data_IF_855602657915
#
_entry.id   IF_855602657915
#
_cell.length_a   1.000
_cell.length_b   1.000
_cell.length_c   1.000
_cell.angle_alpha   90.00
_cell.angle_beta   90.00
_cell.angle_gamma   90.00
#
_symmetry.space_group_name_H-M   'P 1'
#
loop_
_entity.id
_entity.type
_entity.pdbx_description
1 polymer ?
#
# COMPACT_ATOMS: atom_id res chain seq x y z
N UNK A 1 1.51 14.30 14.29
CA UNK A 1 1.76 13.82 12.93
C UNK A 1 1.76 12.71 12.68
N UNK A 2 0.57 11.95 12.35
CA UNK A 2 0.41 10.75 12.18
C UNK A 2 1.59 10.30 10.65
N UNK A 3 2.31 8.74 11.01
CA UNK A 3 2.60 8.83 9.61
C UNK A 3 1.92 8.41 8.22
N UNK A 4 0.70 8.58 8.60
CA UNK A 4 -0.21 8.22 7.00
C UNK A 4 -1.09 9.47 7.22
N UNK A 5 -1.85 10.01 6.42
CA UNK A 5 -2.41 11.31 6.28
C UNK A 5 -3.91 10.71 6.35
N UNK A 6 -4.02 9.46 5.91
CA UNK A 6 -5.62 8.67 6.46
C UNK A 6 -5.59 7.39 6.77
N UNK A 7 -6.11 6.79 8.02
CA UNK A 7 -6.10 5.61 8.24
C UNK A 7 -7.24 5.03 8.63
N UNK A 8 -7.82 3.90 8.24
CA UNK A 8 -8.62 3.19 9.14
C UNK A 8 -9.12 1.56 8.72
N UNK A 9 -10.70 1.28 8.88
CA UNK A 9 -10.69 0.07 8.44
C UNK A 9 -11.36 0.40 6.85
N UNK A 10 -11.56 -1.11 6.24
CA UNK A 10 -12.10 -0.48 4.98
C UNK A 10 -13.79 -0.81 4.78
N UNK A 11 -13.94 -1.14 5.84
CA UNK A 11 -15.57 -0.90 6.49
C UNK A 11 -15.93 0.51 6.24
N UNK A 12 -15.16 1.42 7.15
CA UNK A 12 -15.35 2.38 7.10
C UNK A 12 -15.12 4.01 5.91
N UNK A 13 -13.41 3.01 5.07
CA UNK A 13 -12.99 3.97 3.89
C UNK A 13 -14.15 3.68 2.79
N UNK A 14 -15.14 2.42 2.85
CA UNK A 14 -15.98 2.27 1.86
C UNK A 14 -16.99 3.37 2.09
N UNK A 15 -17.69 3.41 3.37
CA UNK A 15 -18.80 4.24 3.26
C UNK A 15 -18.55 5.49 3.40
N UNK A 16 -17.15 6.37 3.68
CA UNK A 16 -17.14 7.44 4.06
C UNK A 16 -17.24 8.37 2.54
N UNK A 17 -17.88 9.65 2.30
CA UNK A 17 -18.01 10.44 1.24
C UNK A 17 -16.17 10.78 0.68
N UNK A 18 -16.30 10.38 -0.47
CA UNK A 18 -14.88 10.72 -1.28
C UNK A 18 -14.59 11.82 -0.61
N UNK A 19 -15.62 13.26 -1.11
CA UNK A 19 -14.69 14.54 -0.55
C UNK A 19 -14.35 14.74 0.79
N UNK A 20 -14.89 13.75 1.88
CA UNK A 20 -14.20 13.61 3.20
C UNK A 20 -13.08 13.24 3.51
N UNK A 21 -12.83 12.31 2.16
CA UNK A 21 -11.54 11.49 2.82
C UNK A 21 -10.36 12.86 2.32
N UNK A 22 -10.45 12.92 0.98
CA UNK A 22 -10.04 13.85 -0.22
C UNK A 22 -9.51 15.10 1.57
N UNK A 23 -10.77 15.57 1.73
CA UNK A 23 -10.24 16.62 3.16
C UNK A 23 -9.50 15.93 3.86
N UNK A 24 -9.47 15.26 4.61
CA UNK A 24 -8.26 14.82 5.29
C UNK A 24 -7.15 14.69 4.56
N UNK A 25 -6.57 14.14 3.65
CA UNK A 25 -5.41 14.05 2.92
C UNK A 25 -5.19 15.41 2.84
N UNK A 26 -6.02 16.48 2.38
CA UNK A 26 -5.51 17.39 1.63
C UNK A 26 -5.00 18.66 3.37
N UNK A 27 -5.26 17.99 4.59
CA UNK A 27 -5.01 18.82 5.85
C UNK A 27 -3.96 18.51 6.53
N UNK A 28 -3.31 16.63 5.80
CA UNK A 28 -2.21 16.44 6.66
C UNK A 28 -0.72 16.98 5.50
N UNK A 29 -1.50 16.95 4.53
CA UNK A 29 -0.05 17.80 3.24
C UNK A 29 -0.17 19.59 3.34
N UNK A 30 1.13 19.28 4.46
CA UNK A 30 1.63 20.59 5.15
C UNK A 30 1.99 21.67 3.74
N UNK A 31 1.93 20.81 2.19
CA UNK A 31 2.83 21.68 1.04
C UNK A 31 1.07 22.06 0.40
N UNK A 32 0.90 23.30 0.10
CA UNK A 32 0.02 23.83 -1.16
C UNK A 32 -0.38 22.41 -2.23
N UNK A 33 -1.47 21.41 -2.12
CA UNK A 33 -1.25 20.74 -2.58
C UNK A 33 -1.90 21.03 -4.05
N UNK A 34 -1.38 20.87 -5.29
CA UNK A 34 -1.12 21.14 -6.78
C UNK A 34 -2.50 20.20 -7.33
N UNK A 35 -3.39 20.29 -8.45
CA UNK A 35 -4.65 20.04 -8.35
C UNK A 35 -4.23 19.12 -9.20
N UNK A 36 -3.22 18.74 -9.40
CA UNK A 36 -2.76 17.05 -10.15
C UNK A 36 -2.69 16.24 -8.86
N UNK A 37 -2.20 16.41 -7.85
CA UNK A 37 -2.43 15.73 -6.56
C UNK A 37 -3.38 14.92 -6.07
N UNK A 38 -4.82 16.26 -6.09
CA UNK A 38 -5.80 16.11 -5.51
C UNK A 38 -6.62 15.41 -6.76
N UNK A 39 -6.53 15.37 -8.15
CA UNK A 39 -7.44 14.74 -8.68
C UNK A 39 -6.28 13.15 -9.00
N UNK A 40 -5.07 12.75 -8.55
CA UNK A 40 -4.62 11.59 -7.99
C UNK A 40 -5.00 11.05 -7.00
N UNK A 41 -5.47 11.41 -5.83
CA UNK A 41 -6.28 11.09 -5.01
C UNK A 41 -7.51 10.71 -5.01
N UNK A 42 -8.17 11.57 -5.66
CA UNK A 42 -9.78 11.19 -6.41
C UNK A 42 -9.50 10.08 -6.90
N UNK A 43 -8.85 9.80 -7.81
CA UNK A 43 -8.78 8.55 -8.58
C UNK A 43 -8.36 7.50 -7.98
N UNK A 44 -7.37 7.40 -7.12
CA UNK A 44 -7.31 6.25 -6.22
C UNK A 44 -8.58 5.91 -5.40
N UNK A 45 -8.88 7.15 -4.60
CA UNK A 45 -9.92 6.73 -3.96
C UNK A 45 -11.42 5.84 -4.66
N UNK A 46 -11.27 6.42 -5.56
CA UNK A 46 -12.50 5.60 -6.37
C UNK A 46 -12.59 4.64 -6.78
N UNK A 47 -11.40 4.30 -7.46
CA UNK A 47 -11.01 3.33 -7.75
C UNK A 47 -10.50 2.20 -6.48
N UNK A 48 -10.19 2.55 -5.67
CA UNK A 48 -10.35 1.77 -4.41
C UNK A 48 -11.52 1.21 -4.03
N UNK A 49 -12.47 2.00 -3.39
CA UNK A 49 -13.77 1.96 -3.61
C UNK A 49 -14.45 0.44 -4.13
N UNK A 50 -14.30 0.70 -5.53
CA UNK A 50 -14.61 -0.59 -6.18
C UNK A 50 -13.83 -1.76 -5.91
N UNK A 51 -12.23 -1.44 -5.99
CA UNK A 51 -12.04 -2.84 -6.00
C UNK A 51 -11.73 -3.57 -4.73
N UNK A 52 -11.95 -2.76 -3.64
CA UNK A 52 -11.35 -3.46 -2.14
C UNK A 52 -12.80 -3.90 -1.43
N UNK A 53 -13.82 -3.68 -2.08
CA UNK A 53 -15.46 -3.77 -1.30
C UNK A 53 -15.65 -5.01 -0.57
N UNK A 54 -14.54 -6.19 -1.41
CA UNK A 54 -14.64 -7.75 -0.95
C UNK A 54 -14.42 -8.14 0.72
N UNK A 55 -12.88 -7.08 0.98
CA UNK A 55 -12.76 -7.07 1.96
C UNK A 55 -12.90 -5.86 2.98
N UNK A 56 -14.42 -6.04 4.06
CA UNK A 56 -14.39 -5.55 4.58
C UNK A 56 -13.62 -5.13 6.40
N UNK A 57 -13.26 -6.33 6.21
CA UNK A 57 -12.37 -6.86 7.42
C UNK A 57 -10.82 -6.35 7.12
N UNK A 58 -10.73 -5.72 6.11
CA UNK A 58 -9.34 -5.24 6.33
C UNK A 58 -9.08 -4.10 6.69
N UNK A 59 -7.65 -2.86 6.62
CA UNK A 59 -7.34 -2.09 6.94
C UNK A 59 -6.84 -1.22 5.74
N UNK A 60 -7.03 -0.09 5.44
CA UNK A 60 -6.55 0.55 4.81
C UNK A 60 -5.45 2.01 5.46
N UNK A 61 -4.20 2.46 4.41
CA UNK A 61 -3.88 3.64 4.73
C UNK A 61 -3.64 4.45 3.47
N UNK A 62 -3.54 5.83 4.05
CA UNK A 62 -3.15 6.84 2.22
C UNK A 62 -1.89 7.21 2.99
N UNK A 63 -0.66 7.64 1.82
CA UNK A 63 0.20 8.64 2.02
C UNK A 63 0.99 8.25 3.59
N UNK A 64 1.24 6.83 3.43
CA UNK A 64 1.94 6.48 4.44
C UNK A 64 3.71 6.39 4.40
N UNK A 65 4.45 7.66 5.10
CA UNK A 65 5.42 8.41 5.20
C UNK A 65 6.40 7.60 5.63
N UNK A 66 7.40 6.61 4.87
CA UNK A 66 8.65 5.73 5.25
C UNK A 66 9.48 6.66 6.24
N UNK A 67 9.96 6.91 7.57
CA UNK A 67 10.60 8.10 8.07
C UNK A 67 11.89 7.50 7.62
N UNK A 68 12.64 6.48 7.14
CA UNK A 68 14.41 6.67 6.87
C UNK A 68 14.62 7.26 5.52
N UNK A 69 13.86 7.13 4.74
CA UNK A 69 13.94 7.71 3.48
C UNK A 69 13.27 9.17 2.77
N UNK A 70 12.08 9.27 3.57
CA UNK A 70 11.61 10.67 3.31
C UNK A 70 10.48 10.00 1.90
N UNK A 71 10.51 8.76 1.63
CA UNK A 71 9.01 8.66 0.69
C UNK A 71 8.20 8.38 1.83
N UNK A 72 6.87 8.52 0.70
CA UNK A 72 5.53 8.06 0.81
C UNK A 72 5.03 7.16 0.08
N UNK A 73 4.07 5.86 0.90
CA UNK A 73 3.33 4.98 -0.57
C UNK A 73 2.53 5.09 -0.08
N UNK A 74 1.15 5.35 -1.24
CA UNK A 74 0.22 5.91 -1.60
C UNK A 74 -1.08 5.17 -1.12
N UNK A 75 -0.75 4.03 -1.21
CA UNK A 75 -1.78 3.27 0.06
C UNK A 75 -0.94 1.73 0.76
N UNK A 76 -1.32 1.86 1.53
CA UNK A 76 -0.88 0.36 2.57
C UNK A 76 -2.57 -0.34 2.60
N UNK A 77 -2.61 -1.44 2.64
CA UNK A 77 -3.57 -2.23 2.72
C UNK A 77 -3.20 -3.24 3.71
N UNK A 78 -3.82 -3.75 5.05
CA UNK A 78 -3.83 -5.07 5.71
C UNK A 78 -4.96 -5.69 5.66
N UNK A 79 -4.35 -6.66 4.73
CA UNK A 79 -5.73 -7.90 5.01
C UNK A 79 -5.37 -9.06 4.99
N UNK A 80 -5.75 -9.74 6.34
CA UNK A 80 -5.85 -11.20 6.94
C UNK A 80 -4.19 -11.29 7.40
N UNK A 81 -3.45 -9.92 7.86
CA UNK A 81 -2.37 -10.02 8.15
C UNK A 81 -1.59 -9.95 7.47
N UNK A 82 -1.35 -9.91 6.13
CA UNK A 82 -0.58 -9.89 5.01
C UNK A 82 -0.84 -8.10 4.60
N UNK A 83 0.65 -6.81 4.39
CA UNK A 83 0.52 -6.32 4.03
C UNK A 83 1.15 -5.83 2.45
N UNK A 84 -0.07 -5.07 2.12
CA UNK A 84 -0.10 -5.09 0.53
C UNK A 84 0.38 -3.21 0.29
N UNK A 85 1.61 -2.68 -0.40
CA UNK A 85 2.25 -1.48 -0.79
C UNK A 85 2.13 -1.51 -2.12
N UNK A 86 0.70 -0.38 -2.17
CA UNK A 86 0.17 0.11 -3.51
C UNK A 86 0.98 1.42 -3.75
N UNK A 87 1.59 1.24 -4.98
CA UNK A 87 1.99 2.79 -6.02
C UNK A 87 1.49 2.92 -7.51
N UNK A 88 0.57 3.72 -7.19
CA UNK A 88 -0.68 4.55 -8.23
C UNK A 88 0.19 5.28 -9.27
N UNK A 89 0.05 5.19 -9.99
CA UNK A 89 0.53 6.08 -11.55
C UNK A 89 -1.09 6.37 -12.24
N UNK A 90 -1.23 7.44 -12.15
CA UNK A 90 -2.97 8.13 -12.54
C UNK A 90 -2.70 8.66 -14.04
N UNK A 91 -3.05 7.64 -14.78
CA UNK A 91 -3.25 8.21 -16.07
C UNK A 91 -1.97 7.72 -17.11
N UNK A 92 -1.25 6.36 -16.30
CA UNK A 92 -0.08 5.93 -17.04
C UNK A 92 -0.77 4.54 -17.52
N UNK A 93 -0.19 4.18 -18.44
CA UNK A 93 -0.89 2.58 -19.25
C UNK A 93 0.22 1.74 -19.53
N UNK A 94 1.74 2.30 -18.57
CA UNK A 94 2.83 1.14 -18.80
C UNK A 94 2.95 0.33 -17.22
N UNK A 95 3.72 -0.42 -16.94
CA UNK A 95 4.34 -1.25 -15.50
C UNK A 95 5.61 -1.02 -15.68
N UNK A 96 6.25 0.48 -15.84
CA UNK A 96 7.50 1.06 -15.74
C UNK A 96 8.22 0.10 -14.62
N UNK A 97 9.69 -0.41 -15.15
CA UNK A 97 10.64 -0.57 -14.37
C UNK A 97 10.99 0.26 -13.08
N UNK A 98 11.18 1.58 -13.32
CA UNK A 98 10.81 2.55 -12.41
C UNK A 98 10.49 2.41 -11.06
N UNK A 99 8.97 2.14 -11.21
CA UNK A 99 8.07 2.28 -11.03
C UNK A 99 7.88 0.82 -9.93
N UNK A 100 8.46 -0.38 -10.43
CA UNK A 100 8.78 -1.69 -9.88
C UNK A 100 9.50 -1.07 -8.91
N UNK A 101 10.88 -0.69 -9.09
CA UNK A 101 12.27 -0.91 -8.35
C UNK A 101 11.37 -0.01 -7.15
N UNK A 102 10.93 1.40 -7.23
CA UNK A 102 10.17 2.12 -6.06
C UNK A 102 9.77 1.57 -5.14
N UNK A 103 8.85 0.72 -5.49
CA UNK A 103 7.62 0.09 -4.70
C UNK A 103 8.29 -1.08 -3.68
N UNK A 104 9.48 -1.59 -4.44
CA UNK A 104 10.27 -2.70 -3.43
C UNK A 104 11.32 -2.28 -3.07
N UNK A 105 11.84 -0.98 -3.62
CA UNK A 105 12.29 -0.17 -2.55
C UNK A 105 11.87 -0.27 -0.68
N UNK A 106 10.41 0.48 -1.00
CA UNK A 106 9.61 0.68 0.33
C UNK A 106 9.26 -0.99 0.65
N UNK A 107 9.42 -1.97 0.46
CA UNK A 107 8.96 -3.05 1.03
C UNK A 107 10.26 -3.77 1.40
N UNK A 108 11.93 -3.40 1.05
CA UNK A 108 12.52 -3.88 1.61
C UNK A 108 12.86 -3.01 3.12
N UNK A 109 12.92 -1.51 2.75
CA UNK A 109 12.99 -0.94 3.71
C UNK A 109 11.85 -1.06 4.93
N UNK A 110 10.74 -1.40 5.09
CA UNK A 110 9.42 -2.12 6.00
C UNK A 110 10.32 -3.25 6.67
N UNK A 111 10.74 -4.13 5.71
CA UNK A 111 10.87 -5.31 6.41
C UNK A 111 12.14 -5.70 7.00
N UNK A 112 13.24 -4.21 6.98
CA UNK A 112 14.35 -4.47 7.24
C UNK A 112 14.29 -3.09 8.73
N UNK A 113 13.63 -2.32 8.44
CA UNK A 113 13.73 -1.34 9.50
C UNK A 113 12.42 -0.77 10.30
N UNK A 114 11.46 -1.54 9.47
CA UNK A 114 10.24 -1.45 10.73
C UNK A 114 9.95 -2.71 11.32
N UNK A 115 9.87 -2.28 12.20
CA UNK A 115 9.67 -3.35 13.90
C UNK A 115 8.31 -4.36 13.39
N UNK A 116 7.02 -4.04 13.21
CA UNK A 116 5.92 -4.85 12.67
C UNK A 116 5.82 -5.23 10.94
N UNK A 117 6.74 -5.00 10.06
CA UNK A 117 6.98 -5.68 9.00
C UNK A 117 7.92 -6.89 8.90
N UNK A 118 9.16 -6.76 10.04
CA UNK A 118 10.13 -7.66 9.64
C UNK A 118 9.64 -9.08 9.50
N UNK A 119 8.64 -9.63 10.62
CA UNK A 119 8.32 -10.86 10.57
C UNK A 119 6.70 -11.52 9.84
N UNK A 120 6.59 -10.09 8.79
CA UNK A 120 5.09 -10.25 7.56
C UNK A 120 5.75 -10.76 6.39
N UNK A 121 4.63 -10.93 5.69
CA UNK A 121 4.09 -11.15 4.63
C UNK A 121 4.13 -9.48 3.74
N UNK A 122 5.00 -9.30 3.09
CA UNK A 122 4.90 -7.99 1.93
C UNK A 122 4.77 -7.98 0.58
N UNK A 123 3.30 -7.48 0.19
CA UNK A 123 3.34 -7.56 -1.38
C UNK A 123 3.42 -6.52 -1.81
N UNK A 124 4.28 -5.72 -2.56
CA UNK A 124 4.29 -4.70 -3.44
C UNK A 124 3.58 -4.96 -4.83
N UNK A 125 2.90 -3.82 -4.80
CA UNK A 125 1.88 -3.36 -6.01
C UNK A 125 2.40 -2.69 -6.88
N UNK A 126 2.09 -2.34 -7.81
CA UNK A 126 2.24 -1.02 -9.00
C UNK A 126 0.60 -0.96 -10.01
N UNK A 127 -0.08 0.11 -9.99
CA UNK A 127 -1.17 0.49 -10.62
C UNK A 127 -1.19 1.41 -11.51
N UNK A 128 -0.52 1.14 -12.31
CA UNK A 128 -0.41 2.10 -13.83
C UNK A 128 -2.40 2.00 -14.27
N UNK A 129 -2.98 3.23 -13.56
CA UNK A 129 -4.12 2.99 -14.04
C UNK A 129 -5.28 2.92 -15.18
N UNK A 130 -4.25 3.47 -16.30
CA UNK A 130 -4.89 2.73 -18.02
C UNK A 130 -4.16 2.30 -18.58
N UNK A 131 -3.38 0.97 -17.72
CA UNK A 131 -2.39 -0.25 -18.23
C UNK A 131 -3.40 -1.66 -18.83
N UNK A 132 -2.71 -2.06 -19.64
CA UNK A 132 -3.34 -3.29 -20.26
C UNK A 132 -3.26 -4.70 -19.08
N UNK A 133 -4.49 -5.06 -18.69
CA UNK A 133 -4.21 -6.36 -18.15
C UNK A 133 -2.89 -7.87 -18.17
N UNK A 134 -1.91 -7.80 -16.92
CA UNK A 134 -1.00 -8.25 -17.12
C UNK A 134 -1.10 -9.55 -16.19
N UNK A 135 -0.68 -10.69 -16.30
CA UNK A 135 -0.81 -12.19 -15.72
C UNK A 135 -0.01 -11.56 -14.41
N UNK A 136 -0.30 -12.16 -13.14
CA UNK A 136 0.43 -12.55 -11.99
C UNK A 136 1.30 -13.44 -11.59
N UNK A 137 2.17 -13.78 -11.43
CA UNK A 137 2.37 -15.22 -10.56
C UNK A 137 3.11 -14.73 -9.19
N UNK A 138 2.62 -15.34 -7.75
CA UNK A 138 2.64 -15.02 -6.61
C UNK A 138 4.09 -15.74 -7.02
N UNK A 139 5.36 -14.94 -6.13
CA UNK A 139 6.51 -15.61 -5.63
C UNK A 139 6.73 -14.74 -4.82
N UNK A 140 6.87 -15.57 -3.29
CA UNK A 140 8.08 -14.99 -2.26
C UNK A 140 9.28 -15.46 -2.32
N UNK A 141 9.88 -14.48 -1.97
CA UNK A 141 11.42 -14.27 -1.96
C UNK A 141 11.83 -14.71 -0.61
N UNK A 142 13.24 -15.04 -0.10
CA UNK A 142 13.35 -16.07 1.23
C UNK A 142 13.17 -15.19 2.56
N UNK A 143 12.83 -13.84 2.26
CA UNK A 143 12.44 -12.89 3.71
C UNK A 143 11.34 -12.61 3.54
N UNK A 144 10.47 -13.28 2.52
CA UNK A 144 8.75 -12.87 2.98
C UNK A 144 8.71 -11.80 1.98
N UNK A 145 9.09 -11.41 1.06
CA UNK A 145 8.74 -10.05 -0.09
C UNK A 145 8.24 -10.83 -1.01
N UNK A 146 7.11 -10.41 -1.41
CA UNK A 146 6.93 -11.21 -3.03
C UNK A 146 7.34 -9.99 -4.13
N UNK A 147 7.39 -11.17 -5.36
CA UNK A 147 7.88 -10.04 -6.29
C UNK A 147 6.62 -9.15 -6.87
N UNK A 148 6.66 -8.47 -7.55
CA UNK A 148 6.24 -6.87 -7.64
C UNK A 148 5.26 -7.61 -8.38
N UNK A 149 3.38 -7.47 -7.94
CA UNK A 149 2.60 -7.13 -8.51
C UNK A 149 1.71 -6.81 -9.62
N UNK A 150 1.60 -6.61 -10.95
CA UNK A 150 0.72 -5.71 -11.67
C UNK A 150 -0.66 -5.32 -11.59
N UNK A 151 -1.49 -4.34 -11.68
CA UNK A 151 -2.54 -4.02 -11.33
C UNK A 151 -2.81 -3.43 -12.67
N UNK A 152 -3.86 -2.74 -12.40
CA UNK A 152 -4.46 -1.28 -13.13
C UNK A 152 -5.79 -1.62 -12.20
N UNK A 153 -6.79 -0.08 -12.79
CA UNK A 153 -8.14 0.17 -12.21
C UNK A 153 -9.12 -0.98 -12.01
N UNK A 154 -8.77 -1.94 -12.44
CA UNK A 154 -10.13 -2.86 -13.14
C UNK A 154 -9.93 -4.32 -12.31
N UNK A 155 -8.62 -4.37 -11.72
CA UNK A 155 -8.14 -5.76 -11.22
C UNK A 155 -7.38 -6.25 -9.96
N UNK A 156 -7.55 -4.83 -9.33
CA UNK A 156 -6.72 -4.84 -8.11
C UNK A 156 -7.73 -6.16 -7.35
N UNK A 157 -8.85 -6.16 -6.93
CA UNK A 157 -9.53 -7.13 -6.28
C UNK A 157 -9.40 -8.52 -6.22
N UNK A 158 -9.41 -8.82 -7.82
CA UNK A 158 -9.18 -10.22 -8.04
C UNK A 158 -7.79 -10.52 -7.93
N UNK A 159 -7.07 -9.51 -8.37
CA UNK A 159 -5.26 -9.99 -7.78
C UNK A 159 -5.43 -10.37 -6.14
N UNK A 160 -5.90 -9.40 -5.68
CA UNK A 160 -6.39 -10.03 -4.11
C UNK A 160 -6.57 -11.34 -3.38
N UNK A 161 -8.06 -11.26 -4.49
CA UNK A 161 -8.89 -12.84 -4.34
C UNK A 161 -7.67 -14.23 -4.57
N UNK A 162 -6.86 -13.63 -5.98
CA UNK A 162 -5.91 -14.95 -6.20
C UNK A 162 -4.92 -15.28 -4.95
N UNK A 163 -4.40 -13.81 -4.65
CA UNK A 163 -2.75 -14.00 -3.84
C UNK A 163 -3.46 -14.85 -2.45
N UNK A 164 -4.61 -14.05 -1.59
CA UNK A 164 -4.49 -14.18 -0.56
C UNK A 164 -4.61 -15.72 0.32
N UNK A 165 -5.15 -16.50 -0.51
CA UNK A 165 -5.48 -17.74 -0.11
C UNK A 165 -4.02 -18.66 0.14
N UNK A 166 -3.26 -18.21 -0.98
CA UNK A 166 -2.17 -18.77 -0.87
C UNK A 166 -0.80 -18.11 0.34
N UNK A 167 -1.64 -17.38 1.21
CA UNK A 167 -0.44 -16.93 2.42
C UNK A 167 -1.55 -16.66 3.59
N UNK A 168 -0.98 -17.10 4.79
CA UNK A 168 -1.37 -16.77 6.00
C UNK A 168 -0.43 -16.17 7.00
N UNK A 169 -0.89 -15.33 7.57
CA UNK A 169 -0.64 -14.82 8.65
C UNK A 169 -1.40 -14.24 9.93
N UNK A 170 -0.33 -14.22 11.17
CA UNK A 170 -1.39 -14.07 12.30
C UNK A 170 -1.94 -12.53 12.21
N UNK A 171 -2.66 -12.19 12.95
CA UNK A 171 -3.81 -10.91 13.09
C UNK A 171 -2.68 -9.68 13.33
N UNK A 172 -3.18 -8.51 12.25
CA UNK A 172 -2.10 -7.60 12.13
C UNK A 172 -3.05 -6.12 12.13
N UNK A 173 -3.15 -5.69 13.20
CA UNK A 173 -4.23 -4.00 12.85
C UNK A 173 -3.22 -2.99 12.61
N UNK A 174 -4.07 -2.03 11.57
CA UNK A 174 -3.40 -0.50 11.14
C UNK A 174 -2.74 0.59 11.97
N UNK A 175 -3.28 0.28 13.26
CA UNK A 175 -3.05 0.90 14.53
C UNK A 175 -1.67 0.63 14.94
N UNK A 176 -1.80 -0.83 15.00
CA UNK A 176 -0.45 -1.15 15.89
C UNK A 176 0.99 -1.03 14.92
N UNK A 177 0.49 -1.64 13.41
CA UNK A 177 1.53 -1.62 12.41
C UNK A 177 2.24 0.27 12.34
N UNK A 178 1.21 1.38 12.79
CA UNK A 178 1.48 2.74 12.18
C UNK A 178 2.31 3.38 13.57
N UNK A 179 2.21 2.59 14.52
CA UNK A 179 2.91 3.17 15.88
C UNK A 179 4.13 2.21 16.05
N UNK A 180 4.54 1.31 14.95
CA UNK A 180 6.06 0.18 15.75
C UNK A 180 6.63 1.11 15.41
N UNK A 181 8.46 0.93 15.83
CA UNK A 181 9.34 1.63 16.04
C UNK A 181 9.90 1.37 14.59
N UNK A 182 11.15 1.92 14.29
CA UNK A 182 11.68 2.16 13.22
C UNK A 182 12.63 1.42 13.41
N UNK A 183 13.09 0.40 13.61
CA UNK A 183 14.41 -0.06 14.26
C UNK A 183 15.42 -0.85 13.27
N UNK A 184 17.09 -1.08 12.76
CA UNK A 184 17.20 -2.15 11.50
C UNK A 184 16.81 -3.07 12.45
N UNK A 185 16.93 -4.65 11.32
CA UNK A 185 17.08 -5.90 12.18
C UNK A 185 18.49 -6.42 12.53
N UNK A 186 18.28 -7.60 13.71
CA UNK A 186 19.46 -8.06 13.90
C UNK A 186 20.34 -8.18 13.19
N UNK A 187 20.47 -8.94 11.87
CA UNK A 187 21.31 -9.10 10.66
C UNK A 187 21.49 -8.40 9.78
N UNK A 188 21.31 -6.88 10.00
CA UNK A 188 21.69 -5.76 9.86
C UNK A 188 22.73 -5.05 10.43
N UNK A 189 22.99 -5.47 11.93
CA UNK A 189 23.97 -4.73 13.02
C UNK A 189 24.91 -5.58 12.90
N UNK A 190 25.01 -7.15 12.50
CA UNK A 190 25.49 -8.04 12.92
C UNK A 190 26.82 -8.13 11.53
N UNK A 191 25.87 -7.51 10.56
CA UNK A 191 26.64 -7.53 9.36
C UNK A 191 27.80 -6.01 9.23
#
# INVERSE_FOLDING_TARGET
MGRAYYSGSISSFLMAEEDRILGWLMIEDSFRTEDVQKNAWRAEIQVLKEQIASFPDGEIAFEFTIPRIGHRVDVVLIIQGIIFLLEFKVGDNTYAKSTKDQVMDYALDLKYFHEASQDRTIVPIIVPTEAADQANTLSLMGDGIAQVLCCNRHNIGSVLRQVLPQMHASPLSMDAWLDARYAPTPTIIEA
#
